data_IF_552590414412
#
_entry.id   IF_552590414412
#
_cell.length_a   1.000
_cell.length_b   1.000
_cell.length_c   1.000
_cell.angle_alpha   90.00
_cell.angle_beta   90.00
_cell.angle_gamma   90.00
#
_symmetry.space_group_name_H-M   'P 1'
#
loop_
_entity.id
_entity.type
_entity.pdbx_description
1 polymer ?
#
# COMPACT_ATOMS: atom_id res chain seq x y z
N UNK A 1 -12.28 -8.59 20.82
CA UNK A 1 -13.12 -7.85 19.94
C UNK A 1 -13.48 -8.42 18.70
N UNK A 2 -15.07 -8.56 18.62
CA UNK A 2 -15.38 -9.11 17.37
C UNK A 2 -15.53 -7.96 16.25
N UNK A 3 -14.79 -8.42 15.21
CA UNK A 3 -14.66 -7.55 14.37
C UNK A 3 -15.77 -7.71 13.09
N UNK A 4 -16.65 -6.56 13.19
CA UNK A 4 -17.61 -6.09 11.96
C UNK A 4 -17.65 -6.86 10.97
N UNK A 5 -18.78 -7.67 10.34
CA UNK A 5 -18.46 -8.22 8.51
C UNK A 5 -17.98 -6.96 7.72
N UNK A 6 -16.49 -6.75 7.19
CA UNK A 6 -16.40 -5.86 6.42
C UNK A 6 -17.77 -6.49 5.14
N UNK A 7 -18.66 -4.98 5.06
CA UNK A 7 -18.74 -5.36 3.97
C UNK A 7 -18.32 -5.80 2.39
N UNK A 8 -18.59 -6.40 1.61
CA UNK A 8 -18.01 -6.75 0.80
C UNK A 8 -18.43 -4.93 -0.27
N UNK A 9 -16.81 -4.91 -0.82
CA UNK A 9 -16.72 -3.75 -2.10
C UNK A 9 -17.47 -3.81 -2.99
N UNK A 10 -18.50 -2.75 -3.37
CA UNK A 10 -19.60 -2.94 -4.89
C UNK A 10 -18.65 -3.57 -5.94
N UNK A 11 -17.23 -3.70 -5.91
CA UNK A 11 -16.87 -3.79 -7.21
C UNK A 11 -16.83 -5.24 -7.02
N UNK A 12 -16.08 -5.93 -5.59
CA UNK A 12 -15.83 -7.28 -5.29
C UNK A 12 -17.60 -8.43 -5.79
N UNK A 13 -18.79 -7.49 -5.65
CA UNK A 13 -20.02 -7.88 -5.92
C UNK A 13 -20.03 -8.26 -7.44
N UNK A 14 -19.95 -7.21 -8.16
CA UNK A 14 -19.82 -6.96 -9.31
C UNK A 14 -19.02 -7.99 -10.38
N UNK A 15 -17.75 -8.28 -9.76
CA UNK A 15 -17.04 -8.93 -10.17
C UNK A 15 -17.62 -10.80 -9.69
N UNK A 16 -17.96 -10.77 -8.84
CA UNK A 16 -18.58 -12.18 -8.03
C UNK A 16 -19.77 -12.71 -9.13
N UNK A 17 -20.15 -11.46 -9.52
CA UNK A 17 -21.74 -11.25 -10.06
C UNK A 17 -21.40 -11.91 -11.74
N UNK A 18 -20.56 -10.69 -12.34
CA UNK A 18 -20.17 -11.12 -13.97
C UNK A 18 -19.75 -12.56 -13.91
N UNK A 19 -18.68 -12.95 -13.23
CA UNK A 19 -18.20 -14.51 -13.08
C UNK A 19 -19.32 -15.14 -13.44
N UNK A 20 -20.08 -15.51 -12.08
CA UNK A 20 -20.92 -16.24 -11.82
C UNK A 20 -21.89 -16.25 -13.22
N UNK A 21 -22.27 -14.85 -13.50
CA UNK A 21 -23.89 -14.82 -14.63
C UNK A 21 -22.72 -14.64 -15.89
N UNK A 22 -21.74 -14.64 -16.27
CA UNK A 22 -20.58 -15.97 -17.60
C UNK A 22 -20.75 -16.84 -17.36
N UNK A 23 -20.23 -18.11 -16.11
CA UNK A 23 -20.18 -19.10 -15.86
C UNK A 23 -21.58 -19.67 -16.07
N UNK A 24 -22.73 -19.37 -15.86
CA UNK A 24 -23.69 -19.72 -16.25
C UNK A 24 -24.43 -19.79 -17.78
N UNK A 25 -23.73 -18.42 -18.82
CA UNK A 25 -24.06 -18.54 -19.95
C UNK A 25 -22.78 -19.55 -20.78
N UNK A 26 -21.42 -19.46 -20.10
CA UNK A 26 -20.74 -20.52 -21.21
C UNK A 26 -21.38 -22.25 -20.84
N UNK A 27 -22.09 -22.23 -19.49
CA UNK A 27 -23.27 -23.43 -19.34
C UNK A 27 -24.13 -23.37 -19.63
N UNK A 28 -24.97 -22.23 -20.34
CA UNK A 28 -26.20 -22.70 -21.01
C UNK A 28 -25.51 -22.55 -22.90
N UNK A 29 -24.76 -22.54 -23.13
CA UNK A 29 -24.22 -23.02 -24.49
C UNK A 29 -24.03 -23.91 -24.70
N UNK A 30 -23.81 -25.23 -23.57
CA UNK A 30 -22.58 -26.11 -23.50
C UNK A 30 -21.72 -26.07 -23.63
N UNK A 31 -20.78 -24.85 -23.46
CA UNK A 31 -19.33 -24.56 -23.58
C UNK A 31 -18.67 -25.06 -22.48
N UNK A 32 -17.87 -25.97 -22.62
CA UNK A 32 -17.13 -27.33 -21.52
C UNK A 32 -16.03 -26.97 -21.32
N UNK A 33 -14.83 -26.81 -21.14
CA UNK A 33 -13.69 -27.16 -20.90
C UNK A 33 -12.80 -28.56 -21.80
N UNK A 34 -13.47 -29.22 -21.02
CA UNK A 34 -13.38 -30.97 -21.62
C UNK A 34 -14.49 -31.30 -22.25
N UNK A 35 -14.44 -32.01 -23.33
CA UNK A 35 -15.07 -32.86 -24.43
C UNK A 35 -16.07 -34.23 -23.36
N UNK A 36 -17.24 -34.45 -23.21
CA UNK A 36 -17.85 -35.79 -22.82
C UNK A 36 -16.95 -36.69 -22.70
N UNK A 37 -16.16 -37.37 -23.61
CA UNK A 37 -15.37 -38.77 -23.73
C UNK A 37 -14.07 -38.49 -22.96
N UNK A 38 -13.92 -37.41 -22.13
CA UNK A 38 -12.66 -37.37 -21.56
C UNK A 38 -12.63 -38.77 -20.07
N UNK A 39 -11.85 -39.47 -20.05
CA UNK A 39 -12.08 -40.79 -19.22
C UNK A 39 -11.54 -40.23 -18.08
N UNK A 40 -11.18 -38.56 -17.54
CA UNK A 40 -10.97 -38.04 -16.02
C UNK A 40 -12.39 -37.14 -15.69
N UNK A 41 -13.54 -37.48 -16.37
CA UNK A 41 -14.62 -36.85 -15.75
C UNK A 41 -15.71 -38.40 -15.10
N UNK A 42 -15.39 -38.12 -13.95
CA UNK A 42 -16.09 -38.90 -13.05
C UNK A 42 -17.77 -38.48 -12.84
N UNK A 43 -17.82 -37.24 -12.75
CA UNK A 43 -19.38 -36.50 -12.65
C UNK A 43 -19.48 -35.82 -14.43
N UNK A 44 -20.34 -36.79 -15.18
CA UNK A 44 -20.85 -36.25 -16.48
C UNK A 44 -21.74 -35.56 -16.39
N UNK A 45 -22.84 -35.22 -15.28
CA UNK A 45 -23.64 -34.39 -15.28
C UNK A 45 -23.20 -33.09 -15.06
N UNK A 46 -24.03 -31.93 -16.41
CA UNK A 46 -23.30 -30.83 -16.37
C UNK A 46 -23.87 -30.27 -15.28
N UNK A 47 -25.07 -30.50 -14.39
CA UNK A 47 -25.22 -29.25 -13.65
C UNK A 47 -23.70 -29.47 -12.57
N UNK A 48 -23.15 -30.34 -12.42
CA UNK A 48 -21.91 -30.30 -11.30
C UNK A 48 -20.90 -29.55 -11.38
N UNK A 49 -20.87 -29.26 -12.48
CA UNK A 49 -20.02 -28.00 -13.01
C UNK A 49 -20.29 -26.30 -12.19
N UNK A 50 -21.23 -25.97 -11.95
CA UNK A 50 -22.44 -25.09 -11.18
C UNK A 50 -21.61 -24.97 -9.19
N UNK A 51 -21.35 -26.31 -9.10
CA UNK A 51 -21.09 -26.29 -7.68
C UNK A 51 -19.36 -25.40 -7.37
N UNK A 52 -18.50 -25.71 -8.12
CA UNK A 52 -17.42 -25.24 -8.14
C UNK A 52 -17.05 -23.41 -8.34
N UNK A 53 -18.26 -23.23 -9.98
CA UNK A 53 -18.65 -21.83 -9.99
C UNK A 53 -18.98 -21.10 -8.93
N UNK A 54 -20.15 -21.78 -7.92
CA UNK A 54 -20.79 -21.20 -7.21
C UNK A 54 -20.04 -20.93 -6.27
N UNK A 55 -18.54 -21.92 -5.76
CA UNK A 55 -17.62 -21.52 -4.53
C UNK A 55 -16.83 -20.86 -4.56
N UNK A 56 -16.17 -20.86 -6.08
CA UNK A 56 -15.43 -19.49 -6.56
C UNK A 56 -16.18 -17.74 -6.80
N UNK A 57 -17.09 -17.97 -6.78
CA UNK A 57 -17.94 -17.13 -6.90
C UNK A 57 -18.07 -16.33 -5.30
N UNK A 58 -18.19 -17.49 -4.75
CA UNK A 58 -18.41 -17.13 -3.24
C UNK A 58 -16.95 -16.57 -2.63
N UNK A 59 -16.05 -17.31 -2.87
CA UNK A 59 -14.38 -16.64 -2.93
C UNK A 59 -14.15 -15.62 -3.28
N UNK A 60 -14.52 -14.74 -4.37
CA UNK A 60 -14.46 -13.95 -4.95
C UNK A 60 -14.73 -12.46 -4.02
N UNK A 61 -15.98 -12.65 -3.44
CA UNK A 61 -16.54 -11.68 -2.02
C UNK A 61 -15.46 -11.89 -0.76
N UNK A 62 -15.04 -12.82 -0.62
CA UNK A 62 -13.40 -12.88 0.62
C UNK A 62 -11.95 -12.14 0.07
N UNK A 63 -11.88 -12.00 -0.97
CA UNK A 63 -10.50 -11.49 -1.52
C UNK A 63 -10.12 -10.75 -1.02
N UNK A 64 -10.92 -9.49 -0.63
CA UNK A 64 -10.16 -8.17 0.12
C UNK A 64 -10.23 -8.34 1.75
N UNK A 65 -10.74 -9.17 2.14
CA UNK A 65 -11.14 -9.36 3.69
C UNK A 65 -10.02 -10.70 4.51
N UNK A 66 -10.01 -11.60 3.30
CA UNK A 66 -9.06 -13.04 3.92
C UNK A 66 -8.68 -13.86 2.40
N UNK A 67 -8.00 -13.06 1.85
CA UNK A 67 -7.17 -13.62 0.48
C UNK A 67 -6.80 -15.15 0.81
N UNK A 68 -6.23 -15.25 1.78
CA UNK A 68 -5.64 -16.61 2.04
C UNK A 68 -6.32 -17.71 2.19
N UNK A 69 -7.49 -17.53 2.54
CA UNK A 69 -8.69 -18.59 2.83
C UNK A 69 -9.42 -18.40 1.31
N UNK A 70 -9.70 -17.16 0.85
CA UNK A 70 -10.02 -17.20 -0.22
C UNK A 70 -9.69 -18.21 -1.67
N UNK A 71 -8.47 -17.92 -1.41
CA UNK A 71 -7.22 -18.79 -2.27
C UNK A 71 -7.11 -20.37 -2.40
N UNK A 72 -7.19 -20.57 -0.59
CA UNK A 72 -7.18 -22.00 -0.43
C UNK A 72 -8.33 -22.41 -0.78
N UNK A 73 -9.55 -21.95 -0.59
CA UNK A 73 -11.09 -22.34 -1.14
C UNK A 73 -11.38 -22.26 -2.34
N UNK A 74 -10.55 -22.07 -2.93
CA UNK A 74 -10.53 -21.11 -4.79
C UNK A 74 -9.77 -22.65 -4.98
N UNK A 75 -8.57 -22.83 -4.72
CA UNK A 75 -7.46 -24.29 -5.06
C UNK A 75 -8.44 -25.46 -4.91
N UNK A 76 -9.29 -25.26 -3.84
CA UNK A 76 -10.05 -26.66 -3.66
C UNK A 76 -11.12 -26.52 -4.66
N UNK A 77 -11.56 -25.46 -5.35
CA UNK A 77 -12.47 -25.42 -6.00
C UNK A 77 -12.18 -25.82 -7.29
N UNK A 78 -10.74 -25.13 -7.70
CA UNK A 78 -10.48 -25.64 -9.02
C UNK A 78 -9.80 -27.08 -9.40
N UNK A 79 -9.59 -27.72 -8.01
CA UNK A 79 -9.08 -29.19 -8.29
C UNK A 79 -11.18 -29.99 -8.53
N UNK A 80 -11.83 -29.48 -7.75
CA UNK A 80 -13.10 -29.82 -7.96
C UNK A 80 -13.77 -29.48 -9.59
N UNK A 81 -13.61 -28.87 -10.19
CA UNK A 81 -13.65 -28.56 -11.09
C UNK A 81 -12.95 -29.33 -11.79
N UNK A 82 -12.40 -29.74 -12.45
CA UNK A 82 -10.80 -30.45 -12.67
C UNK A 82 -11.43 -31.85 -12.64
N UNK A 83 -12.31 -32.31 -12.01
CA UNK A 83 -13.08 -33.42 -12.01
C UNK A 83 -14.42 -33.86 -12.46
N UNK A 84 -14.92 -32.66 -13.16
CA UNK A 84 -16.26 -32.24 -13.92
C UNK A 84 -15.54 -32.11 -15.20
N UNK A 85 -16.39 -31.48 -16.10
CA UNK A 85 -16.49 -31.00 -17.41
C UNK A 85 -15.58 -29.41 -17.42
N UNK A 86 -15.54 -29.13 -16.37
CA UNK A 86 -14.72 -27.49 -16.44
C UNK A 86 -15.31 -26.52 -16.81
N UNK A 87 -14.86 -25.30 -16.00
CA UNK A 87 -15.93 -24.10 -16.56
C UNK A 87 -14.24 -23.20 -16.63
N UNK A 88 -14.09 -22.52 -18.28
CA UNK A 88 -13.01 -21.39 -18.68
C UNK A 88 -13.78 -20.20 -17.18
N UNK A 89 -14.87 -19.77 -16.53
CA UNK A 89 -14.99 -19.10 -16.12
C UNK A 89 -14.52 -19.14 -14.31
N UNK A 90 -14.59 -20.77 -14.44
CA UNK A 90 -14.05 -20.86 -12.71
C UNK A 90 -12.25 -20.41 -12.80
N UNK A 91 -11.79 -21.00 -14.02
CA UNK A 91 -10.29 -20.89 -14.05
C UNK A 91 -9.95 -18.92 -14.21
N UNK A 92 -10.54 -18.39 -14.73
CA UNK A 92 -10.64 -16.87 -15.28
C UNK A 92 -10.75 -16.33 -13.51
N UNK A 93 -11.79 -16.32 -12.85
CA UNK A 93 -11.64 -16.30 -11.51
C UNK A 93 -10.95 -16.95 -10.21
N UNK A 94 -10.26 -17.86 -10.75
CA UNK A 94 -8.84 -18.26 -10.14
C UNK A 94 -8.03 -17.32 -10.38
N UNK A 95 -8.15 -17.13 -11.61
CA UNK A 95 -6.38 -16.29 -11.75
C UNK A 95 -6.47 -14.94 -10.55
N UNK A 96 -7.89 -14.47 -10.90
CA UNK A 96 -8.05 -12.83 -9.74
C UNK A 96 -7.69 -13.01 -8.56
N UNK A 97 -8.82 -14.70 -7.49
CA UNK A 97 -8.15 -14.75 -6.63
C UNK A 97 -6.46 -14.82 -6.24
N UNK A 98 -5.70 -15.47 -7.66
CA UNK A 98 -4.58 -15.45 -7.10
C UNK A 98 -3.77 -13.73 -7.33
N UNK A 99 -4.18 -13.52 -7.64
CA UNK A 99 -3.75 -11.90 -7.97
C UNK A 99 -4.21 -10.86 -7.20
N UNK A 100 -4.92 -11.19 -5.88
CA UNK A 100 -5.99 -10.74 -5.19
C UNK A 100 -4.96 -10.72 -3.15
N UNK A 101 -4.73 -12.36 -3.81
CA UNK A 101 -3.85 -12.76 -2.57
C UNK A 101 -2.19 -12.23 -2.47
N UNK A 102 -1.72 -12.04 -3.22
CA UNK A 102 -0.37 -11.17 -3.90
C UNK A 102 -0.47 -9.96 -3.68
N UNK A 103 -1.60 -9.03 -3.75
CA UNK A 103 -1.91 -7.99 -3.94
C UNK A 103 -2.18 -7.06 -2.23
N UNK A 104 -3.59 -7.96 -1.64
CA UNK A 104 -4.10 -7.81 -0.35
C UNK A 104 -3.61 -9.02 0.59
N UNK A 105 -2.79 -9.94 0.33
CA UNK A 105 -2.01 -10.56 1.24
C UNK A 105 -1.36 -9.75 2.30
N UNK A 106 -0.76 -11.01 3.04
CA UNK A 106 0.38 -10.30 4.28
C UNK A 106 1.77 -10.03 3.20
N UNK A 107 2.58 -9.16 3.90
CA UNK A 107 3.65 -9.56 3.08
C UNK A 107 4.77 -10.70 3.20
N UNK A 108 4.69 -11.80 3.69
CA UNK A 108 4.84 -12.94 3.42
C UNK A 108 4.17 -13.77 2.32
N UNK A 109 3.44 -13.57 2.46
CA UNK A 109 2.64 -14.59 1.41
C UNK A 109 2.79 -14.04 -0.43
N UNK A 110 2.58 -12.66 0.57
CA UNK A 110 3.24 -11.97 -1.38
C UNK A 110 4.52 -12.09 -2.02
N UNK A 111 5.57 -12.50 -1.35
CA UNK A 111 6.78 -12.85 -1.62
C UNK A 111 6.63 -14.78 -1.47
N UNK A 112 5.75 -15.23 -1.02
CA UNK A 112 5.78 -17.05 -1.44
C UNK A 112 5.06 -17.30 -2.43
N UNK A 113 4.05 -16.46 -3.13
CA UNK A 113 3.18 -17.18 -3.66
C UNK A 113 3.37 -16.78 -5.25
N UNK A 114 4.12 -15.76 -5.26
CA UNK A 114 4.89 -15.91 -7.09
C UNK A 114 6.06 -17.19 -7.06
N UNK A 115 6.98 -17.23 -6.26
CA UNK A 115 7.86 -18.19 -6.21
C UNK A 115 7.05 -20.07 -6.39
N UNK A 116 6.07 -19.99 -4.94
CA UNK A 116 5.00 -21.19 -5.51
C UNK A 116 4.50 -21.53 -6.61
N UNK A 117 4.27 -20.68 -7.26
CA UNK A 117 3.31 -20.39 -8.87
C UNK A 117 4.15 -20.51 -9.89
N UNK A 118 5.54 -19.94 -9.87
CA UNK A 118 6.26 -20.25 -10.57
C UNK A 118 6.97 -21.55 -10.29
N UNK A 119 6.96 -22.48 -9.37
CA UNK A 119 7.81 -23.77 -9.03
C UNK A 119 6.31 -24.52 -9.66
N UNK A 120 5.65 -24.75 -9.28
CA UNK A 120 4.31 -25.42 -9.74
C UNK A 120 3.93 -25.09 -11.48
N UNK A 121 4.32 -23.96 -12.13
CA UNK A 121 4.07 -23.77 -13.39
C UNK A 121 5.86 -24.74 -13.91
N UNK A 122 6.64 -24.78 -13.60
CA UNK A 122 7.80 -25.62 -13.84
C UNK A 122 7.82 -26.95 -13.75
N UNK A 123 6.96 -27.62 -12.59
CA UNK A 123 6.92 -28.75 -12.45
C UNK A 123 5.91 -29.03 -13.51
N UNK A 124 4.68 -28.04 -13.60
CA UNK A 124 3.23 -28.48 -14.89
C UNK A 124 3.66 -28.34 -15.97
N UNK A 125 4.93 -28.41 -16.27
CA UNK A 125 5.35 -28.00 -17.77
C UNK A 125 6.34 -29.46 -17.77
N UNK A 126 7.33 -29.21 -16.70
CA UNK A 126 8.62 -30.33 -17.01
C UNK A 126 8.09 -31.98 -17.11
N UNK A 127 7.26 -32.10 -15.53
CA UNK A 127 6.55 -33.26 -15.64
C UNK A 127 5.77 -34.10 -17.01
N UNK A 128 5.12 -33.60 -17.54
CA UNK A 128 4.10 -33.94 -18.26
C UNK A 128 5.37 -34.14 -20.09
N UNK A 129 6.27 -33.35 -19.72
CA UNK A 129 7.18 -33.17 -21.19
C UNK A 129 8.04 -34.68 -21.06
N UNK A 130 8.42 -34.39 -19.22
CA UNK A 130 9.51 -36.02 -19.44
C UNK A 130 9.06 -37.40 -18.94
N UNK A 131 7.56 -37.12 -18.82
CA UNK A 131 6.50 -38.33 -18.37
C UNK A 131 5.97 -38.94 -20.07
N UNK A 132 5.40 -38.22 -20.56
CA UNK A 132 4.52 -38.38 -22.09
C UNK A 132 5.95 -38.68 -23.19
N UNK A 133 6.93 -37.63 -23.09
CA UNK A 133 7.70 -37.17 -24.14
C UNK A 133 7.17 -36.82 -25.41
N UNK A 134 6.23 -36.00 -25.21
CA UNK A 134 5.06 -35.48 -26.49
C UNK A 134 5.28 -33.73 -26.12
N UNK A 135 4.96 -32.77 -27.12
CA UNK A 135 5.52 -31.53 -27.10
C UNK A 135 4.04 -30.81 -26.21
N UNK A 136 3.21 -31.96 -25.89
CA UNK A 136 1.85 -30.71 -25.47
C UNK A 136 1.97 -30.28 -24.08
N UNK A 137 2.52 -31.61 -23.41
CA UNK A 137 2.99 -31.04 -22.27
C UNK A 137 3.57 -29.10 -22.01
N UNK A 138 4.07 -29.18 -22.90
CA UNK A 138 4.69 -27.25 -22.91
C UNK A 138 3.70 -26.74 -23.04
N UNK A 139 2.77 -26.87 -23.62
CA UNK A 139 1.16 -26.10 -23.49
C UNK A 139 0.55 -26.15 -22.26
N UNK A 140 0.31 -27.17 -21.26
CA UNK A 140 -0.38 -27.21 -20.34
C UNK A 140 0.44 -26.60 -19.29
N UNK A 141 2.05 -26.41 -19.40
CA UNK A 141 3.63 -25.27 -18.51
C UNK A 141 2.79 -24.17 -19.15
N UNK A 142 2.78 -23.73 -20.34
CA UNK A 142 2.09 -22.28 -20.41
C UNK A 142 0.82 -21.98 -20.07
N UNK A 143 -0.10 -22.96 -19.87
CA UNK A 143 -1.40 -22.09 -19.54
C UNK A 143 -1.52 -22.07 -18.27
N UNK A 144 -0.96 -22.97 -17.63
CA UNK A 144 -0.89 -22.76 -15.98
C UNK A 144 0.07 -21.71 -15.80
N UNK A 145 1.22 -21.42 -16.19
CA UNK A 145 1.85 -20.49 -16.36
C UNK A 145 1.38 -19.18 -16.35
N UNK A 146 0.46 -19.20 -17.40
CA UNK A 146 -0.82 -17.86 -17.90
C UNK A 146 -1.24 -17.59 -16.31
N UNK A 147 -2.20 -18.57 -16.15
CA UNK A 147 -3.56 -18.75 -15.12
C UNK A 147 -2.60 -18.83 -13.90
N UNK A 148 -1.55 -18.97 -13.72
CA UNK A 148 -0.93 -19.28 -11.52
C UNK A 148 0.42 -17.99 -11.86
N UNK A 149 1.20 -18.09 -12.51
CA UNK A 149 2.47 -16.99 -12.46
C UNK A 149 1.98 -15.52 -12.72
N UNK A 150 1.38 -15.99 -14.22
CA UNK A 150 0.88 -14.28 -14.23
C UNK A 150 0.20 -13.52 -13.74
N UNK A 151 -0.72 -13.66 -13.17
CA UNK A 151 -1.39 -12.58 -11.98
C UNK A 151 -0.28 -12.72 -10.65
N UNK A 152 -0.05 -13.62 -10.43
CA UNK A 152 1.07 -13.63 -9.09
C UNK A 152 2.40 -12.65 -9.52
N UNK A 153 2.97 -12.47 -10.73
CA UNK A 153 4.17 -11.85 -11.43
C UNK A 153 3.15 -10.21 -11.04
N UNK A 154 2.33 -10.00 -11.79
CA UNK A 154 1.25 -8.69 -11.64
C UNK A 154 1.42 -8.43 -10.31
N UNK A 155 0.36 -8.55 -9.77
CA UNK A 155 0.22 -8.42 -8.24
C UNK A 155 1.21 -8.17 -7.54
N UNK A 156 2.50 -8.79 -7.70
CA UNK A 156 3.83 -8.44 -6.80
C UNK A 156 4.80 -7.27 -7.34
N UNK A 157 4.12 -6.79 -8.82
CA UNK A 157 4.23 -5.64 -9.32
C UNK A 157 4.13 -4.45 -8.96
N UNK A 158 2.78 -4.13 -8.73
CA UNK A 158 1.68 -3.47 -8.34
C UNK A 158 2.16 -3.05 -7.06
N UNK A 159 1.96 -4.19 -6.39
CA UNK A 159 1.97 -3.77 -4.72
C UNK A 159 3.87 -3.39 -4.55
N UNK A 160 4.76 -3.53 -5.17
CA UNK A 160 6.09 -3.27 -5.11
C UNK A 160 5.67 -1.89 -5.52
N UNK A 161 5.36 -0.90 -6.27
CA UNK A 161 4.98 -0.10 -7.17
C UNK A 161 4.33 0.67 -5.87
N UNK A 162 3.04 0.40 -5.28
CA UNK A 162 2.63 0.63 -4.35
C UNK A 162 3.55 1.47 -3.19
N UNK A 163 3.88 0.23 -2.64
CA UNK A 163 5.00 -0.02 -1.21
C UNK A 163 5.75 1.79 -1.59
N UNK A 164 6.59 1.10 -2.74
CA UNK A 164 7.87 2.26 -2.97
C UNK A 164 7.09 3.63 -2.51
N UNK A 165 5.91 3.99 -3.63
CA UNK A 165 5.02 5.61 -3.77
C UNK A 165 4.93 5.65 -2.56
N UNK A 166 3.89 4.85 -1.35
CA UNK A 166 3.68 5.27 -0.07
C UNK A 166 5.17 5.25 0.83
N UNK A 167 6.46 4.81 0.35
CA UNK A 167 7.22 5.51 0.88
C UNK A 167 8.02 6.58 0.40
N UNK A 168 7.91 6.78 -0.86
CA UNK A 168 8.09 8.54 -1.11
C UNK A 168 7.54 9.45 -0.39
N UNK A 169 6.10 9.35 -0.41
CA UNK A 169 4.76 10.37 0.65
C UNK A 169 5.50 10.43 1.34
N UNK A 170 5.67 9.45 2.10
CA UNK A 170 5.67 9.60 3.90
C UNK A 170 7.72 10.21 3.97
N UNK A 171 8.50 9.69 2.94
CA UNK A 171 10.07 10.40 3.05
C UNK A 171 9.80 12.17 2.74
N UNK A 172 8.31 12.69 2.21
CA UNK A 172 7.99 13.74 1.54
C UNK A 172 7.51 14.70 2.91
N UNK A 173 6.88 13.78 3.78
CA UNK A 173 6.28 14.54 4.24
C UNK A 173 7.53 14.47 5.68
N UNK A 174 7.86 13.84 6.19
CA UNK A 174 9.22 13.81 7.10
C UNK A 174 10.08 15.13 6.32
N UNK A 175 10.01 15.32 5.70
CA UNK A 175 11.53 16.10 5.01
C UNK A 175 10.38 17.83 5.29
N UNK A 176 9.11 17.99 4.83
CA UNK A 176 8.34 19.12 4.86
C UNK A 176 8.43 18.84 6.63
N UNK A 177 8.05 18.41 7.64
CA UNK A 177 7.47 18.69 8.79
C UNK A 177 9.18 19.35 9.18
N UNK A 178 10.47 18.61 8.95
CA UNK A 178 11.83 18.80 9.27
C UNK A 178 12.17 20.20 8.81
N UNK A 179 11.84 20.49 7.94
CA UNK A 179 11.73 22.33 6.95
C UNK A 179 11.16 23.05 7.85
N UNK A 180 9.77 22.89 8.56
CA UNK A 180 8.95 23.53 9.23
C UNK A 180 9.64 23.93 10.66
N UNK A 181 10.17 22.61 11.22
CA UNK A 181 10.72 22.91 12.43
C UNK A 181 11.57 23.46 12.46
N UNK A 182 12.74 23.85 11.50
CA UNK A 182 14.01 24.35 11.29
C UNK A 182 13.77 26.01 11.44
N UNK A 183 11.86 26.09 10.21
CA UNK A 183 12.00 27.42 10.42
C UNK A 183 11.43 27.87 11.43
N UNK A 184 11.07 27.38 12.66
CA UNK A 184 10.46 28.10 13.54
C UNK A 184 11.31 28.07 14.88
N UNK A 185 12.61 27.04 14.62
CA UNK A 185 13.49 27.50 15.25
C UNK A 185 14.63 28.03 14.97
N UNK A 186 14.76 28.58 13.86
CA UNK A 186 15.49 30.25 13.16
C UNK A 186 14.30 30.95 13.38
N UNK A 187 13.47 31.24 13.56
CA UNK A 187 12.61 32.50 13.75
C UNK A 187 12.60 32.89 15.89
N UNK A 188 12.75 31.32 16.28
CA UNK A 188 13.30 31.65 18.28
C UNK A 188 14.39 32.31 18.40
N UNK A 189 15.11 31.27 17.89
CA UNK A 189 16.84 31.69 17.83
C UNK A 189 16.61 33.48 17.16
N UNK A 190 16.00 33.88 16.47
CA UNK A 190 16.65 35.07 16.02
C UNK A 190 15.71 36.23 16.60
N UNK A 191 14.82 36.14 17.17
CA UNK A 191 13.69 36.47 18.50
C UNK A 191 14.67 36.57 19.95
N UNK A 192 15.48 35.59 20.10
CA UNK A 192 16.17 35.54 21.38
C UNK A 192 17.62 36.11 21.36
N UNK A 193 18.36 36.31 19.72
CA UNK A 193 18.67 37.82 18.99
C UNK A 193 18.48 38.86 19.12
N UNK A 194 17.61 39.10 19.00
CA UNK A 194 16.80 41.04 18.97
C UNK A 194 16.62 41.11 20.73
N UNK A 195 16.01 39.75 21.10
CA UNK A 195 15.69 40.24 22.81
C UNK A 195 17.27 41.13 23.63
N UNK A 196 18.67 40.41 23.09
CA UNK A 196 19.83 40.45 23.72
C UNK A 196 20.16 41.85 23.39
N UNK A 197 20.24 41.96 21.95
CA UNK A 197 20.67 43.29 21.35
C UNK A 197 19.36 44.26 21.74
N UNK A 198 18.23 43.93 22.43
CA UNK A 198 17.67 45.36 22.67
C UNK A 198 18.10 45.31 24.11
N UNK A 199 18.27 44.29 25.32
CA UNK A 199 18.60 44.60 26.48
C UNK A 199 19.96 44.81 26.49
N UNK A 200 21.11 45.02 25.52
CA UNK A 200 22.11 45.62 25.96
C UNK A 200 22.28 46.92 25.35
N UNK A 201 21.50 47.28 24.48
CA UNK A 201 20.81 48.64 24.04
C UNK A 201 20.97 49.62 25.33
N UNK A 202 19.92 48.73 25.63
CA UNK A 202 19.36 49.46 26.74
C UNK A 202 19.56 49.57 27.99
N UNK A 203 20.79 48.51 28.17
CA UNK A 203 21.34 48.64 29.40
C UNK A 203 22.26 49.02 29.29
N UNK A 204 23.18 49.96 28.29
CA UNK A 204 24.02 51.06 27.87
C UNK A 204 23.71 52.03 27.87
N UNK A 205 22.41 52.73 27.25
CA UNK A 205 21.57 53.68 27.76
C UNK A 205 21.27 54.05 29.29
N UNK A 206 21.23 53.16 30.11
CA UNK A 206 20.82 53.45 31.61
C UNK A 206 22.47 53.74 32.25
N UNK A 207 22.98 52.54 31.62
CA UNK A 207 24.24 52.86 32.55
C UNK A 207 24.97 54.27 31.95
N UNK A 208 24.98 54.97 31.14
CA UNK A 208 25.50 56.44 30.81
C UNK A 208 24.63 57.57 31.16
N UNK A 209 23.04 56.98 31.56
CA UNK A 209 22.07 58.07 32.21
C UNK A 209 22.44 57.84 33.91
N UNK A 210 22.86 56.98 34.04
CA UNK A 210 23.49 56.88 35.55
C UNK A 210 24.60 57.44 35.68
N UNK A 211 25.58 56.88 34.99
CA UNK A 211 27.11 57.67 35.38
C UNK A 211 27.04 59.39 35.21
N UNK A 212 26.46 60.06 34.57
CA UNK A 212 25.76 61.30 33.77
C UNK A 212 25.08 61.95 35.17
N UNK A 213 23.91 61.48 35.63
CA UNK A 213 23.54 61.85 36.52
C UNK A 213 24.40 61.99 38.01
N UNK A 214 24.45 60.74 38.28
CA UNK A 214 26.08 61.04 39.55
C UNK A 214 27.05 61.63 39.52
N UNK A 215 27.50 61.96 38.01
CA UNK A 215 28.54 63.39 37.76
C UNK A 215 27.80 64.74 38.17
N UNK A 216 26.71 64.73 37.96
CA UNK A 216 26.03 66.08 37.62
C UNK A 216 25.69 66.49 39.36
N UNK A 217 25.49 65.36 39.96
CA UNK A 217 25.08 65.66 41.95
C UNK A 217 26.45 65.66 42.48
N UNK A 218 27.70 65.49 42.18
CA UNK A 218 28.47 65.52 42.60
C UNK A 218 29.42 66.95 42.51
N UNK A 219 29.01 67.56 41.74
CA UNK A 219 30.17 68.78 41.33
C UNK A 219 29.31 70.38 41.30
N UNK A 220 29.56 70.41 42.35
CA UNK A 220 29.48 72.20 42.79
C UNK A 220 29.26 73.29 41.85
N UNK A 221 29.83 73.12 40.26
CA UNK A 221 29.86 73.79 39.52
C UNK A 221 28.32 73.95 38.55
N UNK A 222 27.77 75.17 38.40
CA UNK A 222 26.20 75.46 37.72
C UNK A 222 27.27 74.58 35.71
N UNK A 223 27.99 74.86 35.30
CA UNK A 223 28.35 75.07 34.12
C UNK A 223 28.16 73.48 33.90
N UNK A 224 29.04 72.51 34.54
CA UNK A 224 29.03 71.13 34.47
C UNK A 224 27.98 70.39 34.76
N UNK A 225 26.80 70.75 35.77
CA UNK A 225 25.66 70.71 36.14
C UNK A 225 24.99 70.25 34.55
N UNK A 226 24.93 71.16 33.74
CA UNK A 226 23.99 71.54 33.24
C UNK A 226 24.71 70.40 31.52
N UNK A 227 25.72 70.40 31.60
CA UNK A 227 26.49 69.40 30.50
C UNK A 227 25.97 68.35 30.51
N UNK A 228 26.12 67.70 32.16
CA UNK A 228 25.41 66.40 31.99
C UNK A 228 23.84 65.76 32.20
N UNK A 229 23.47 67.13 32.50
CA UNK A 229 21.86 67.04 31.87
C UNK A 229 21.43 67.02 30.53
N UNK A 230 22.52 68.10 29.84
CA UNK A 230 21.86 67.46 28.11
C UNK A 230 22.22 66.61 27.54
N UNK A 231 23.25 65.50 28.27
CA UNK A 231 23.66 63.95 27.83
C UNK A 231 22.39 63.60 28.34
N UNK A 232 21.80 63.19 29.05
CA UNK A 232 21.22 62.69 29.87
C UNK A 232 19.92 62.66 28.43
N UNK A 233 19.53 64.35 28.17
CA UNK A 233 18.27 64.26 27.36
C UNK A 233 18.46 63.95 26.00
N UNK A 234 19.92 63.82 25.46
CA UNK A 234 20.01 63.24 24.32
C UNK A 234 20.08 61.63 24.37
N UNK A 235 20.58 61.03 25.70
CA UNK A 235 20.39 59.60 25.07
C UNK A 235 19.30 59.36 25.71
N UNK A 236 17.98 60.17 26.17
CA UNK A 236 16.21 59.47 26.16
C UNK A 236 15.72 59.87 25.30
N UNK A 237 15.73 60.11 24.14
CA UNK A 237 14.85 60.14 23.36
C UNK A 237 15.12 59.25 21.43
#
# INVERSE_FOLDING_TARGET
MAGRPARPHRDDVGIAAGGLLGGLFLWSVGLYSRTPDDPMSRADQGWAVLVPLAVMACCELLRRTRPRTALLVGTLALVADLLTRGSLATVVMFTDLVYAAVLYGSPGAARRIPWITGLITVIATVWPVAAWHKPQGLLIGAFTGLVTFTPAATGWIVRNHRDTAVAERLRAEQTALLAEMDRAHAVTAERARMARELHDMVANHLSAIAIHSTAALSIDDPNTSRDALTVIRENSV
#
